data_IF_016132639602
#
_entry.id   IF_016132639602
#
_cell.length_a   1.000
_cell.length_b   1.000
_cell.length_c   1.000
_cell.angle_alpha   90.00
_cell.angle_beta   90.00
_cell.angle_gamma   90.00
#
_symmetry.space_group_name_H-M   'P 1'
#
loop_
_entity.id
_entity.type
_entity.pdbx_description
1 polymer ?
#
# COMPACT_ATOMS: atom_id res chain seq x y z
N UNK A 1 4.44 22.76 -4.00
CA UNK A 1 4.37 21.43 -3.12
C UNK A 1 5.46 20.33 -2.92
N UNK A 2 5.66 20.67 -1.37
CA UNK A 2 6.88 19.51 -1.02
C UNK A 2 6.50 18.34 -1.71
N UNK A 3 7.68 17.68 -2.40
CA UNK A 3 8.58 16.55 -3.05
C UNK A 3 9.00 15.66 -1.84
N UNK A 4 8.15 14.08 -2.51
CA UNK A 4 8.15 13.30 -1.09
C UNK A 4 8.94 11.95 -1.44
N UNK A 5 10.22 11.47 -0.45
CA UNK A 5 10.26 10.13 -1.23
C UNK A 5 9.63 8.91 -0.50
N UNK A 6 9.25 8.11 -1.78
CA UNK A 6 8.50 6.80 -1.28
C UNK A 6 9.15 5.60 -0.96
N UNK A 7 8.96 4.80 -0.42
CA UNK A 7 9.11 3.17 -0.67
C UNK A 7 8.36 2.86 -0.93
N UNK A 8 8.40 1.23 -1.94
CA UNK A 8 7.47 0.33 -2.36
C UNK A 8 8.11 -0.83 -1.87
N UNK A 9 7.88 -1.99 -0.84
CA UNK A 9 7.95 -2.77 -0.36
C UNK A 9 7.24 -4.11 -1.18
N UNK A 10 7.61 -4.91 -1.12
CA UNK A 10 7.74 -6.73 -2.02
C UNK A 10 7.10 -6.44 -3.11
N UNK A 11 8.42 -6.40 -3.99
CA UNK A 11 8.31 -6.12 -5.60
C UNK A 11 7.91 -7.22 -5.98
N UNK A 12 7.73 -8.21 -5.52
CA UNK A 12 7.21 -9.67 -6.57
C UNK A 12 6.18 -10.17 -5.55
N UNK A 13 5.08 -8.99 -5.57
CA UNK A 13 3.78 -9.28 -5.52
C UNK A 13 2.67 -8.99 -6.66
N UNK A 14 1.78 -9.25 -6.84
CA UNK A 14 1.43 -9.18 -8.20
C UNK A 14 0.55 -7.44 -8.45
N UNK A 15 0.19 -7.03 -7.65
CA UNK A 15 -0.17 -5.41 -7.16
C UNK A 15 0.98 -4.78 -7.71
N UNK A 16 2.35 -5.10 -7.15
CA UNK A 16 2.83 -4.13 -7.14
C UNK A 16 3.66 -3.27 -8.43
N UNK A 17 3.24 -3.77 -9.38
CA UNK A 17 3.75 -3.35 -10.82
C UNK A 17 2.56 -1.74 -10.65
N UNK A 18 1.80 -2.07 -10.21
CA UNK A 18 0.53 -1.11 -10.37
C UNK A 18 0.71 0.14 -9.42
N UNK A 19 1.26 -0.55 -8.55
CA UNK A 19 1.53 1.01 -7.39
C UNK A 19 2.88 1.81 -7.65
N UNK A 20 3.84 0.77 -8.33
CA UNK A 20 4.91 1.33 -8.96
C UNK A 20 4.68 2.45 -9.87
N UNK A 21 3.71 2.14 -11.02
CA UNK A 21 3.26 2.80 -12.20
C UNK A 21 2.70 4.16 -11.35
N UNK A 22 1.88 4.08 -10.51
CA UNK A 22 1.03 5.14 -9.33
C UNK A 22 2.29 6.11 -8.89
N UNK A 23 3.06 5.65 -8.19
CA UNK A 23 4.04 6.90 -7.57
C UNK A 23 5.03 7.13 -8.79
N UNK A 24 5.08 6.45 -9.96
CA UNK A 24 5.85 7.19 -10.85
C UNK A 24 5.13 8.51 -11.63
N UNK A 25 3.53 7.97 -11.65
CA UNK A 25 2.60 9.01 -12.22
C UNK A 25 2.22 10.13 -11.34
N UNK A 26 2.49 10.08 -10.06
CA UNK A 26 2.33 11.26 -9.23
C UNK A 26 3.09 12.44 -9.17
N UNK A 27 2.89 13.21 -9.47
CA UNK A 27 4.11 14.58 -9.37
C UNK A 27 4.62 14.94 -8.00
N UNK A 28 3.98 14.69 -6.94
CA UNK A 28 3.90 15.33 -5.66
C UNK A 28 5.87 13.81 -5.18
N UNK A 29 5.58 12.81 -5.62
CA UNK A 29 6.83 11.64 -6.01
C UNK A 29 8.05 11.83 -6.37
N UNK A 30 9.24 12.54 -6.07
CA UNK A 30 10.57 13.04 -6.14
C UNK A 30 11.40 11.50 -6.71
N UNK A 31 11.14 10.93 -6.05
CA UNK A 31 12.51 9.34 -5.97
C UNK A 31 11.34 8.51 -4.97
N UNK A 32 11.79 7.04 -5.12
CA UNK A 32 11.42 5.80 -4.92
C UNK A 32 12.31 4.94 -4.76
N UNK A 33 12.07 4.52 -3.40
CA UNK A 33 13.33 3.17 -3.08
C UNK A 33 12.38 1.80 -2.82
N UNK A 34 12.72 0.88 -3.60
CA UNK A 34 12.10 -0.27 -3.67
C UNK A 34 12.93 -1.44 -2.73
N UNK A 35 11.98 -2.29 -2.14
CA UNK A 35 12.41 -3.26 -1.26
C UNK A 35 11.66 -4.88 -1.87
N UNK A 36 12.61 -5.45 -1.73
CA UNK A 36 12.12 -6.89 -2.24
C UNK A 36 13.31 -8.21 -1.43
N UNK A 37 13.09 -9.47 -0.80
CA UNK A 37 14.04 -10.14 -0.40
C UNK A 37 14.61 -10.90 -1.91
N UNK A 38 14.09 -10.48 -3.17
CA UNK A 38 14.96 -10.61 -4.21
C UNK A 38 15.58 -9.94 -5.43
N UNK A 39 16.80 -9.92 -5.54
CA UNK A 39 17.68 -9.03 -6.05
C UNK A 39 17.11 -9.34 -7.84
N UNK A 40 16.71 -10.49 -8.08
CA UNK A 40 16.55 -10.33 -9.72
C UNK A 40 14.85 -9.74 -9.69
N UNK A 41 13.88 -10.15 -8.96
CA UNK A 41 12.81 -9.40 -9.16
C UNK A 41 12.92 -7.60 -9.38
N UNK A 42 13.99 -7.20 -8.22
CA UNK A 42 14.10 -5.80 -7.92
C UNK A 42 14.92 -5.07 -9.90
N UNK A 43 16.39 -5.67 -9.69
CA UNK A 43 16.59 -5.43 -10.84
C UNK A 43 15.59 -5.62 -12.47
N UNK A 44 14.56 -6.63 -12.55
CA UNK A 44 13.89 -6.88 -13.33
C UNK A 44 12.57 -5.40 -13.30
N UNK A 45 12.44 -5.09 -12.23
CA UNK A 45 11.36 -4.06 -11.95
C UNK A 45 12.14 -2.40 -12.34
N UNK A 46 13.38 -2.19 -11.99
CA UNK A 46 14.10 -1.29 -12.72
C UNK A 46 14.14 -1.18 -13.85
N UNK A 47 14.86 -2.31 -14.76
CA UNK A 47 15.01 -2.31 -16.30
C UNK A 47 13.48 -1.97 -16.61
N UNK A 48 12.26 -2.85 -16.58
CA UNK A 48 11.05 -2.19 -17.33
C UNK A 48 10.57 -1.07 -17.01
N UNK A 49 10.75 -0.50 -15.56
CA UNK A 49 9.78 0.57 -15.19
C UNK A 49 10.32 1.29 -13.85
N UNK A 50 11.98 2.46 -14.16
CA UNK A 50 12.88 2.73 -13.25
C UNK A 50 12.70 3.93 -13.45
N UNK A 51 11.71 5.13 -13.78
CA UNK A 51 12.01 6.04 -13.90
C UNK A 51 11.74 6.73 -12.85
N UNK A 52 11.82 6.91 -11.34
CA UNK A 52 12.00 7.49 -10.38
C UNK A 52 12.45 6.70 -9.46
N UNK A 53 12.86 5.08 -9.48
CA UNK A 53 13.78 4.61 -8.44
C UNK A 53 14.88 5.05 -8.61
N UNK A 54 15.43 5.64 -7.31
CA UNK A 54 17.16 5.74 -7.16
C UNK A 54 17.71 4.91 -6.34
N UNK A 55 16.82 3.87 -5.53
CA UNK A 55 17.46 2.57 -4.88
C UNK A 55 16.66 1.26 -4.68
N UNK A 56 17.34 0.13 -4.60
CA UNK A 56 16.84 -1.13 -4.06
C UNK A 56 17.88 -1.22 -3.37
N UNK A 57 16.94 -2.07 -2.37
CA UNK A 57 17.50 -3.12 -1.40
C UNK A 57 16.88 -4.52 -1.20
N UNK A 58 18.02 -5.01 -0.96
CA UNK A 58 17.59 -6.44 -0.09
C UNK A 58 17.33 -6.25 1.42
N UNK A 59 17.92 -5.92 2.00
CA UNK A 59 17.74 -5.30 3.78
C UNK A 59 16.94 -4.65 3.97
N UNK A 60 15.56 -4.87 4.73
CA UNK A 60 14.65 -3.73 4.87
C UNK A 60 15.08 -2.81 6.06
N UNK A 61 15.96 -3.12 7.09
CA UNK A 61 16.67 -2.39 8.10
C UNK A 61 17.25 -1.19 7.31
N UNK A 62 18.13 -1.66 5.97
CA UNK A 62 18.89 -0.29 5.60
C UNK A 62 17.91 0.67 4.88
N UNK A 63 16.74 0.04 4.23
CA UNK A 63 15.95 0.80 3.75
C UNK A 63 15.24 1.54 5.01
N UNK A 64 15.25 0.97 5.66
CA UNK A 64 14.02 1.81 6.93
C UNK A 64 15.13 2.31 7.52
N UNK A 65 16.41 2.97 7.53
CA UNK A 65 16.80 3.63 8.47
C UNK A 65 17.53 4.85 7.36
N UNK A 66 16.98 5.07 6.36
CA UNK A 66 16.96 6.57 5.21
C UNK A 66 15.45 7.33 5.77
N UNK A 67 15.85 7.90 6.35
CA UNK A 67 15.55 9.31 7.16
C UNK A 67 14.20 10.24 6.06
N UNK A 68 14.52 10.63 4.86
CA UNK A 68 14.23 11.06 3.49
C UNK A 68 12.62 10.15 3.02
N UNK A 69 12.81 8.83 3.64
CA UNK A 69 11.41 8.18 3.05
C UNK A 69 10.46 8.46 3.89
N UNK A 70 9.70 9.46 3.44
CA UNK A 70 8.22 9.85 4.17
C UNK A 70 7.29 8.99 4.57
N UNK A 71 6.73 8.01 3.47
CA UNK A 71 5.91 6.81 3.54
C UNK A 71 6.46 5.36 3.28
N UNK A 72 5.59 4.56 3.03
CA UNK A 72 5.80 3.09 2.51
C UNK A 72 4.61 2.42 1.69
N UNK A 73 4.56 1.84 0.35
CA UNK A 73 3.00 1.61 0.63
C UNK A 73 3.66 0.11 0.30
N UNK A 74 3.21 -0.81 0.86
CA UNK A 74 3.86 -2.43 1.00
C UNK A 74 3.08 -3.54 0.87
N UNK A 75 3.57 -4.34 -0.45
CA UNK A 75 2.51 -5.00 -0.70
C UNK A 75 3.56 -6.82 -0.38
N UNK A 76 2.84 -7.30 1.17
CA UNK A 76 3.61 -7.91 1.47
C UNK A 76 2.88 -9.21 1.90
N UNK A 77 3.31 -10.95 1.39
CA UNK A 77 2.57 -11.89 1.80
C UNK A 77 1.79 -11.46 3.16
N UNK A 78 0.46 -12.38 3.43
CA UNK A 78 -0.67 -11.97 4.57
C UNK A 78 -0.08 -11.89 6.13
N UNK A 79 1.26 -13.46 6.34
CA UNK A 79 1.74 -14.19 7.17
C UNK A 79 3.01 -12.83 7.22
N UNK A 80 3.85 -12.55 6.67
CA UNK A 80 4.75 -11.64 6.77
C UNK A 80 4.49 -10.13 7.22
N UNK A 81 3.31 -9.98 6.63
CA UNK A 81 3.19 -8.20 6.48
C UNK A 81 2.95 -7.78 8.04
N UNK A 82 2.36 -8.09 8.64
CA UNK A 82 2.11 -7.47 10.06
C UNK A 82 3.40 -6.77 10.85
N UNK A 83 4.81 -8.37 10.62
CA UNK A 83 5.67 -7.60 11.15
C UNK A 83 6.49 -6.20 10.21
N UNK A 84 6.43 -6.65 9.17
CA UNK A 84 7.39 -5.59 8.18
C UNK A 84 6.18 -4.51 8.56
N UNK A 85 5.17 -4.24 8.38
CA UNK A 85 4.30 -2.82 8.58
C UNK A 85 4.96 -2.23 9.74
N UNK A 86 4.88 -3.28 10.90
CA UNK A 86 5.03 -2.87 12.76
C UNK A 86 6.83 -1.92 12.40
N UNK A 87 7.47 -2.54 11.60
CA UNK A 87 9.05 -2.30 11.68
C UNK A 87 8.82 -1.02 10.78
N UNK A 88 7.97 -0.80 9.34
CA UNK A 88 8.29 0.26 9.00
C UNK A 88 7.54 1.43 9.65
N UNK A 89 6.26 1.40 10.59
CA UNK A 89 5.36 2.38 11.38
C UNK A 89 6.77 2.41 12.28
N UNK A 90 7.64 1.34 12.99
CA UNK A 90 8.59 2.22 14.12
C UNK A 90 9.77 3.03 13.52
N UNK A 91 10.09 2.69 12.34
CA UNK A 91 10.66 3.33 11.52
C UNK A 91 10.60 4.97 11.40
N UNK A 92 9.06 5.19 12.10
CA UNK A 92 8.47 6.53 11.84
C UNK A 92 8.22 6.70 10.41
N UNK A 93 7.53 6.12 9.76
CA UNK A 93 7.17 6.03 8.35
C UNK A 93 5.50 5.60 8.20
N UNK A 94 5.32 6.74 7.42
CA UNK A 94 3.48 6.52 7.35
C UNK A 94 3.53 5.04 6.43
N UNK A 95 2.58 4.28 6.42
CA UNK A 95 2.14 3.47 5.67
C UNK A 95 0.82 3.21 5.07
N UNK A 96 1.07 2.91 3.85
CA UNK A 96 -0.28 2.33 2.90
C UNK A 96 0.07 0.75 2.89
N UNK A 97 -1.02 -0.05 3.39
CA UNK A 97 -0.48 -1.49 3.42
C UNK A 97 -1.66 -2.14 2.17
N UNK A 98 -1.29 -3.14 1.21
CA UNK A 98 -1.82 -4.07 0.44
C UNK A 98 -2.98 -4.55 1.76
N UNK A 99 -4.39 -4.98 1.12
CA UNK A 99 -5.27 -5.69 1.40
C UNK A 99 -5.30 -7.54 1.36
N UNK A 100 -4.81 -8.06 2.46
CA UNK A 100 -5.14 -7.81 3.64
C UNK A 100 -3.94 -7.54 4.74
N UNK A 101 -4.03 -6.60 5.73
CA UNK A 101 -3.13 -6.23 6.29
C UNK A 101 -2.38 -7.57 7.74
N UNK A 102 -3.33 -8.83 7.73
CA UNK A 102 -2.70 -9.84 8.05
C UNK A 102 -3.92 -10.51 8.12
N UNK A 103 -3.70 -12.32 9.00
CA UNK A 103 -3.82 -13.14 8.69
C UNK A 103 -5.42 -13.35 9.66
N UNK A 104 -5.39 -12.41 10.50
CA UNK A 104 -6.31 -12.39 11.85
C UNK A 104 -6.38 -11.18 12.09
N UNK A 105 -7.53 -10.66 12.88
CA UNK A 105 -8.02 -9.78 13.50
C UNK A 105 -6.67 -8.76 14.56
N UNK A 106 -6.40 -9.78 15.37
CA UNK A 106 -5.36 -9.40 16.24
C UNK A 106 -4.22 -9.04 15.60
N UNK A 107 -3.14 -9.63 14.30
CA UNK A 107 -2.65 -9.48 13.47
C UNK A 107 -2.82 -7.79 13.00
N UNK A 108 -3.76 -7.49 12.63
CA UNK A 108 -4.10 -6.63 12.17
C UNK A 108 -4.60 -5.19 13.33
N UNK A 109 -4.97 -5.87 14.23
CA UNK A 109 -4.84 -4.60 15.64
C UNK A 109 -3.57 -4.02 15.88
N UNK A 110 -2.73 -4.95 16.19
CA UNK A 110 -1.25 -4.67 16.81
C UNK A 110 -0.32 -3.92 15.58
N UNK A 111 -0.79 -3.66 14.46
CA UNK A 111 -0.26 -3.14 12.99
C UNK A 111 -1.27 -1.17 13.74
N UNK A 112 -2.27 -1.49 13.89
CA UNK A 112 -3.14 0.00 14.13
C UNK A 112 -2.75 0.47 15.06
N UNK A 113 -1.88 -0.31 16.53
CA UNK A 113 -1.78 0.28 17.63
C UNK A 113 -0.39 0.41 17.85
N UNK A 114 0.95 0.14 16.77
CA UNK A 114 1.77 1.02 16.64
C UNK A 114 1.45 2.50 15.21
N UNK A 115 0.95 1.86 15.08
CA UNK A 115 0.52 3.28 14.01
C UNK A 115 -0.23 4.33 15.16
N UNK A 116 -1.09 3.88 15.93
CA UNK A 116 -1.45 5.06 16.55
C UNK A 116 -0.32 5.86 17.79
N UNK A 117 0.66 5.01 18.02
CA UNK A 117 1.31 5.01 19.29
C UNK A 117 2.65 5.99 18.89
N UNK A 118 2.74 5.46 17.26
CA UNK A 118 3.45 6.56 16.62
C UNK A 118 2.97 7.87 16.07
N UNK A 119 1.73 8.27 16.44
CA UNK A 119 0.96 9.50 15.67
C UNK A 119 1.27 9.31 14.26
N UNK A 120 1.35 8.16 13.44
CA UNK A 120 1.54 8.04 12.11
C UNK A 120 0.43 7.89 11.26
N UNK A 121 0.02 8.25 10.31
CA UNK A 121 -1.36 7.90 9.29
C UNK A 121 -0.87 5.85 8.64
N UNK A 122 -2.11 5.57 8.84
CA UNK A 122 -2.30 3.71 8.89
C UNK A 122 -3.14 4.01 7.10
N UNK A 123 -3.22 3.60 6.33
CA UNK A 123 -4.56 3.48 5.42
C UNK A 123 -4.09 1.69 4.68
N UNK A 124 -5.15 1.06 4.63
CA UNK A 124 -5.30 -0.13 3.39
C UNK A 124 -5.81 0.54 1.77
N UNK A 125 -5.07 -0.47 1.21
CA UNK A 125 -5.12 -0.14 -0.51
C UNK A 125 -6.53 -1.02 -1.06
N UNK A 126 -7.86 -0.65 -0.21
CA UNK A 126 -9.18 -0.47 -1.35
C UNK A 126 -9.53 0.08 -2.13
N UNK A 127 -8.85 -0.11 -2.91
CA UNK A 127 -9.02 0.95 -3.88
C UNK A 127 -10.05 1.32 -5.10
N UNK A 128 -11.07 -0.24 -4.82
CA UNK A 128 -12.76 -0.02 -5.29
C UNK A 128 -13.11 1.01 -4.53
N UNK A 129 -12.99 1.46 -2.80
CA UNK A 129 -13.62 2.72 -2.80
C UNK A 129 -13.35 4.00 -3.20
N UNK A 130 -12.31 3.98 -4.20
CA UNK A 130 -11.81 5.22 -5.01
C UNK A 130 -12.81 5.32 -6.33
N UNK A 131 -13.21 3.82 -6.83
CA UNK A 131 -13.95 3.69 -8.18
C UNK A 131 -15.03 4.95 -8.38
N UNK A 132 -14.68 5.63 -9.32
CA UNK A 132 -15.53 6.81 -9.73
C UNK A 132 -17.43 6.19 -9.70
N UNK A 133 -17.74 4.93 -9.91
CA UNK A 133 -18.82 4.30 -10.14
C UNK A 133 -19.16 3.75 -8.32
N UNK A 134 -18.40 3.48 -7.80
CA UNK A 134 -18.30 2.85 -6.37
C UNK A 134 -18.59 4.47 -5.72
N UNK A 135 -18.39 5.51 -5.90
CA UNK A 135 -18.30 6.67 -5.30
C UNK A 135 -19.46 7.47 -5.88
N UNK A 136 -20.43 7.34 -7.02
CA UNK A 136 -21.53 7.64 -7.46
C UNK A 136 -22.51 7.30 -7.18
N UNK A 137 -22.55 5.16 -6.96
CA UNK A 137 -23.34 4.80 -6.26
C UNK A 137 -23.28 5.13 -4.77
N UNK A 138 -22.58 5.66 -4.08
CA UNK A 138 -22.55 5.47 -2.36
C UNK A 138 -23.55 7.34 -2.41
N UNK A 139 -23.13 8.46 -3.36
CA UNK A 139 -23.58 10.10 -3.37
C UNK A 139 -25.36 9.74 -3.45
N UNK A 140 -25.41 8.51 -4.17
CA UNK A 140 -27.23 8.35 -4.77
C UNK A 140 -27.73 8.02 -3.50
N UNK A 141 -27.19 7.06 -2.96
CA UNK A 141 -27.71 5.87 -1.95
C UNK A 141 -27.92 6.92 -0.78
N UNK A 142 -26.45 8.12 -0.54
CA UNK A 142 -26.85 9.54 0.37
C UNK A 142 -27.82 9.99 0.33
N UNK A 143 -27.81 10.55 -1.09
CA UNK A 143 -29.44 11.67 -1.20
C UNK A 143 -30.33 10.86 -1.25
N UNK A 144 -30.66 9.64 -1.02
CA UNK A 144 -32.13 8.80 -0.91
C UNK A 144 -32.10 8.86 -2.29
N UNK A 145 -31.92 8.78 -3.28
CA UNK A 145 -32.18 8.57 -4.81
C UNK A 145 -32.82 7.43 -4.84
N UNK A 146 -32.59 6.50 -4.00
CA UNK A 146 -33.57 5.18 -4.07
C UNK A 146 -34.40 4.93 -2.85
N UNK A 147 -35.00 5.71 -2.18
CA UNK A 147 -35.22 5.53 -0.91
C UNK A 147 -34.56 4.85 0.25
N UNK A 148 -35.42 4.15 0.76
CA UNK A 148 -35.28 3.36 2.41
C UNK A 148 -34.54 2.09 1.61
N UNK A 149 -33.06 1.10 2.16
CA UNK A 149 -32.28 0.75 1.76
C UNK A 149 -33.02 -0.70 2.44
N UNK A 150 -33.72 -1.51 1.20
CA UNK A 150 -34.03 -2.58 2.13
C UNK A 150 -33.08 -3.64 1.78
N UNK A 151 -32.65 -3.90 1.11
CA UNK A 151 -31.58 -5.53 0.58
C UNK A 151 -30.44 -5.02 -0.12
N UNK A 152 -29.02 -5.85 -0.23
CA UNK A 152 -28.05 -5.68 -0.78
C UNK A 152 -27.75 -6.92 -0.92
N UNK A 153 -27.33 -7.38 -2.78
CA UNK A 153 -27.00 -8.94 -2.93
C UNK A 153 -25.48 -8.28 -3.72
N UNK A 154 -24.49 -9.21 -3.81
CA UNK A 154 -23.20 -8.79 -4.24
C UNK A 154 -22.84 -10.02 -4.56
N UNK A 155 -22.72 -10.41 -5.68
CA UNK A 155 -21.90 -11.66 -5.99
C UNK A 155 -20.31 -10.99 -6.81
N UNK A 156 -19.65 -11.78 -5.97
CA UNK A 156 -17.96 -11.91 -6.50
C UNK A 156 -17.74 -12.96 -7.11
N UNK A 157 -16.98 -12.79 -8.59
CA UNK A 157 -16.94 -13.83 -9.24
C UNK A 157 -15.12 -13.59 -9.06
N UNK A 158 -14.63 -14.41 -8.35
CA UNK A 158 -13.28 -14.33 -8.35
C UNK A 158 -12.36 -15.55 -9.14
N UNK A 159 -11.97 -15.52 -10.44
CA UNK A 159 -11.48 -16.25 -11.11
C UNK A 159 -10.37 -17.12 -10.00
N UNK A 160 -10.55 -18.29 -10.13
CA UNK A 160 -9.44 -18.64 -9.28
C UNK A 160 -7.93 -18.50 -10.36
N UNK A 161 -7.00 -17.85 -10.32
CA UNK A 161 -5.78 -17.95 -10.31
C UNK A 161 -5.18 -19.14 -10.16
#
# INVERSE_FOLDING_TARGET
MTKLHAALLGITHPHSLAHLRTLQALPEIASISLWDEDQEALDAAVQAQGAKVVATHTDLAELLANPDIFFVIAAIRNDLGPEIFIRALEAGKHLMAEKPIGRTAADTQRVIDVATAQGLQLGVCYQNRNNPVVQEARRLVQQGAIGELMSIEFRLLTTQV
#
